data_IF_078511056578
#
_entry.id   IF_078511056578
#
_cell.length_a   1.000
_cell.length_b   1.000
_cell.length_c   1.000
_cell.angle_alpha   90.00
_cell.angle_beta   90.00
_cell.angle_gamma   90.00
#
_symmetry.space_group_name_H-M   'P 1'
#
loop_
_entity.id
_entity.type
_entity.pdbx_description
1 polymer ?
#
# COMPACT_ATOMS: atom_id res chain seq x y z
N UNK A 1 -30.96 0.19 2.60
CA UNK A 1 -29.55 0.11 3.36
C UNK A 1 -28.55 0.58 2.11
N UNK A 2 -28.41 1.52 2.20
CA UNK A 2 -26.93 2.02 1.08
C UNK A 2 -25.82 1.59 2.32
N UNK A 3 -24.91 0.68 1.67
CA UNK A 3 -23.48 0.33 2.20
C UNK A 3 -23.25 2.14 2.39
N UNK A 4 -22.61 2.12 4.08
CA UNK A 4 -21.81 3.16 4.17
C UNK A 4 -20.49 3.21 2.85
N UNK A 5 -20.04 4.55 2.92
CA UNK A 5 -19.11 4.30 1.77
C UNK A 5 -17.47 3.53 2.27
N UNK A 6 -17.34 2.18 1.80
CA UNK A 6 -16.40 1.53 2.35
C UNK A 6 -14.91 2.20 1.67
N UNK A 7 -14.58 2.59 2.77
CA UNK A 7 -13.00 3.56 2.86
C UNK A 7 -12.74 4.23 1.54
N UNK A 8 -13.06 4.98 0.87
CA UNK A 8 -12.94 5.30 -0.19
C UNK A 8 -11.81 6.37 -0.23
N UNK A 9 -10.43 6.25 -0.03
CA UNK A 9 -10.04 7.23 -0.06
C UNK A 9 -9.52 8.00 -1.71
N UNK A 10 -9.32 9.07 -2.08
CA UNK A 10 -9.37 9.86 -3.30
C UNK A 10 -8.03 9.92 -3.38
N UNK A 11 -7.13 9.76 -4.34
CA UNK A 11 -5.90 9.57 -5.30
C UNK A 11 -5.61 11.16 -5.34
N UNK A 12 -4.38 11.88 -4.53
CA UNK A 12 -4.03 13.06 -4.83
C UNK A 12 -3.75 13.50 -5.92
N UNK A 13 -3.07 12.31 -6.90
CA UNK A 13 -2.41 13.00 -8.04
C UNK A 13 -3.55 12.79 -9.41
N UNK A 14 -4.54 11.75 -8.98
CA UNK A 14 -5.53 11.60 -10.54
C UNK A 14 -6.81 11.84 -10.04
N UNK A 15 -6.88 12.75 -8.55
CA UNK A 15 -8.33 13.03 -8.10
C UNK A 15 -9.36 12.07 -8.13
N UNK A 16 -9.18 10.76 -8.58
CA UNK A 16 -10.00 9.36 -8.78
C UNK A 16 -10.13 8.85 -7.28
N UNK A 17 -11.54 8.27 -7.30
CA UNK A 17 -11.67 7.19 -5.86
C UNK A 17 -10.39 6.33 -5.69
N UNK A 18 -10.46 5.64 -4.59
CA UNK A 18 -9.67 4.42 -4.41
C UNK A 18 -10.29 3.88 -3.05
N UNK A 19 -10.28 2.06 -3.62
CA UNK A 19 -10.02 1.45 -2.01
C UNK A 19 -8.99 0.86 -1.67
N UNK A 20 -8.46 0.69 -0.44
CA UNK A 20 -7.80 0.11 0.04
C UNK A 20 -7.55 -1.30 -0.42
N UNK A 21 -8.68 -2.03 -0.99
CA UNK A 21 -8.95 -3.30 -1.74
C UNK A 21 -8.35 -3.29 -2.98
N UNK A 22 -8.23 -2.54 -3.58
CA UNK A 22 -8.15 -2.01 -4.89
C UNK A 22 -7.29 -1.76 -5.18
N UNK A 23 -6.19 -0.91 -4.49
CA UNK A 23 -4.82 -0.81 -4.47
C UNK A 23 -3.67 -1.82 -5.27
N UNK A 24 -3.00 -1.48 -5.62
CA UNK A 24 -1.73 -2.45 -6.61
C UNK A 24 -0.82 -1.99 -5.63
N UNK A 25 0.11 -3.10 -5.09
CA UNK A 25 1.08 -3.16 -4.26
C UNK A 25 2.17 -4.07 -4.50
N UNK A 26 3.37 -3.58 -4.76
CA UNK A 26 4.57 -3.61 -5.03
C UNK A 26 5.57 -4.08 -4.20
N UNK A 27 6.10 -5.39 -3.62
CA UNK A 27 7.04 -5.63 -2.78
C UNK A 27 8.40 -5.34 -3.34
N UNK A 28 9.53 -5.25 -2.56
CA UNK A 28 11.06 -5.30 -3.01
C UNK A 28 11.35 -5.39 -1.87
N UNK A 29 12.41 -6.46 -2.13
CA UNK A 29 13.75 -6.16 -0.75
C UNK A 29 14.81 -5.18 -1.07
N UNK A 30 14.65 -3.80 -0.17
CA UNK A 30 15.47 -3.01 -0.34
C UNK A 30 16.72 -3.49 0.69
N UNK A 31 16.99 -4.05 1.22
CA UNK A 31 17.92 -4.90 2.01
C UNK A 31 17.96 -6.00 2.54
N UNK A 32 19.31 -6.87 3.27
CA UNK A 32 18.80 -8.27 3.49
C UNK A 32 17.65 -8.33 4.81
N UNK A 33 16.61 -9.27 4.50
CA UNK A 33 15.47 -8.99 5.63
C UNK A 33 14.67 -8.00 5.71
N UNK A 34 15.17 -6.82 5.03
CA UNK A 34 14.06 -5.72 4.97
C UNK A 34 13.25 -5.79 3.62
N UNK A 35 12.16 -5.36 3.64
CA UNK A 35 10.79 -5.12 2.58
C UNK A 35 10.38 -3.83 2.88
N UNK A 36 10.10 -3.50 1.21
CA UNK A 36 9.47 -1.96 0.66
C UNK A 36 8.27 -2.42 0.24
N UNK A 37 7.03 -1.69 1.03
CA UNK A 37 5.58 -1.79 -0.63
C UNK A 37 5.34 -1.06 -0.72
N UNK A 38 5.35 -0.50 -1.99
CA UNK A 38 4.73 0.48 -2.48
C UNK A 38 3.36 0.51 -2.65
N UNK A 39 2.38 1.36 -2.31
CA UNK A 39 1.10 1.17 -2.81
C UNK A 39 0.99 2.25 -3.65
N UNK A 40 0.38 1.96 -4.65
CA UNK A 40 -0.04 2.26 -6.34
C UNK A 40 -1.50 2.62 -6.84
N UNK A 41 -1.81 4.13 -7.26
CA UNK A 41 -2.98 3.91 -7.49
C UNK A 41 -3.13 3.08 -8.80
N UNK A 42 -4.54 2.53 -8.71
CA UNK A 42 -4.70 1.72 -9.81
C UNK A 42 -4.99 2.43 -11.51
N UNK A 43 -5.57 3.90 -11.62
CA UNK A 43 -5.85 4.79 -12.51
C UNK A 43 -4.71 5.26 -12.65
N UNK A 44 -3.37 5.81 -12.23
CA UNK A 44 -2.14 6.65 -12.67
C UNK A 44 -1.49 6.19 -12.48
N UNK A 45 -1.16 4.97 -11.47
CA UNK A 45 0.17 4.27 -10.95
C UNK A 45 1.11 5.23 -10.41
N UNK A 46 0.32 6.39 -10.08
CA UNK A 46 1.26 7.11 -8.65
C UNK A 46 1.21 6.48 -7.57
N UNK A 47 2.40 6.48 -7.11
CA UNK A 47 2.75 6.34 -5.63
C UNK A 47 2.04 6.51 -4.69
N UNK A 48 1.46 6.14 -3.98
CA UNK A 48 0.71 6.85 -2.68
C UNK A 48 1.34 6.84 -1.65
N UNK A 49 2.01 5.63 -1.14
CA UNK A 49 2.49 5.64 0.28
C UNK A 49 3.60 4.75 0.26
N UNK A 50 4.52 4.38 1.10
CA UNK A 50 5.43 3.17 1.32
C UNK A 50 5.47 2.72 2.75
N UNK A 51 5.41 1.18 2.61
CA UNK A 51 5.46 0.59 3.85
C UNK A 51 6.59 -0.08 4.08
N UNK A 52 7.40 -0.22 5.34
CA UNK A 52 8.89 -0.92 4.98
C UNK A 52 8.71 -1.68 6.48
N UNK A 53 8.93 -3.23 6.43
CA UNK A 53 9.05 -4.51 7.22
C UNK A 53 10.05 -5.56 7.15
N UNK A 54 10.44 -5.38 8.64
CA UNK A 54 11.54 -6.69 8.57
C UNK A 54 11.13 -7.87 8.78
N UNK A 55 11.83 -9.12 8.31
CA UNK A 55 11.61 -10.63 8.27
C UNK A 55 12.77 -11.31 8.69
N UNK A 56 12.62 -10.64 10.51
CA UNK A 56 13.94 -11.35 11.58
C UNK A 56 13.08 -12.03 12.39
N UNK A 57 12.96 -13.45 12.28
CA UNK A 57 13.05 -14.38 13.52
C UNK A 57 12.97 -13.43 14.99
N UNK A 58 12.40 -13.19 15.68
CA UNK A 58 13.01 -12.95 16.78
C UNK A 58 13.96 -14.00 17.65
N UNK A 59 14.87 -13.51 17.38
CA UNK A 59 16.00 -14.14 18.49
C UNK A 59 15.24 -13.37 19.91
N UNK A 60 14.33 -14.18 20.82
CA UNK A 60 14.27 -14.28 21.67
C UNK A 60 15.52 -14.81 22.50
N UNK A 61 16.14 -14.26 22.94
CA UNK A 61 17.92 -14.80 23.93
C UNK A 61 17.11 -15.22 25.21
#
# INVERSE_FOLDING_TARGET
MSPLPESTAVCKSCRKPISWENLVRSDREIQPRVFERAYICPHCRAVLEFASWQTGVSRRY
#
